data_IF_550616830486
#
_entry.id   IF_550616830486
#
_cell.length_a   1.000
_cell.length_b   1.000
_cell.length_c   1.000
_cell.angle_alpha   90.00
_cell.angle_beta   90.00
_cell.angle_gamma   90.00
#
_symmetry.space_group_name_H-M   'P 1'
#
loop_
_entity.id
_entity.type
_entity.pdbx_description
1 polymer ?
#
# COMPACT_ATOMS: atom_id res chain seq x y z
N UNK A 1 3.55 13.83 15.62
CA UNK A 1 4.21 14.41 14.70
C UNK A 1 4.64 13.25 13.67
N UNK A 2 4.11 12.41 13.60
CA UNK A 2 4.25 11.14 12.66
C UNK A 2 3.16 11.13 11.82
N UNK A 3 1.84 11.26 12.51
CA UNK A 3 0.49 11.57 12.09
C UNK A 3 0.81 12.22 10.45
N UNK A 4 1.32 13.31 10.28
CA UNK A 4 1.21 14.30 9.05
C UNK A 4 2.14 13.57 7.83
N UNK A 5 3.37 12.66 8.41
CA UNK A 5 4.23 12.37 7.31
C UNK A 5 3.56 10.52 7.22
N UNK A 6 3.12 9.98 8.14
CA UNK A 6 1.89 8.95 7.08
C UNK A 6 0.90 9.04 6.62
N UNK A 7 0.21 10.03 6.76
CA UNK A 7 -0.76 10.80 6.12
C UNK A 7 -0.08 11.13 4.56
N UNK A 8 0.35 11.85 4.41
CA UNK A 8 0.57 12.34 3.31
C UNK A 8 1.48 11.17 2.22
N UNK A 9 2.31 9.88 3.09
CA UNK A 9 2.53 9.14 2.26
C UNK A 9 1.00 8.33 1.79
N UNK A 10 0.55 8.05 2.80
CA UNK A 10 -0.75 7.51 2.01
C UNK A 10 -1.14 7.99 0.99
N UNK A 11 -1.69 9.49 1.26
CA UNK A 11 -2.28 9.99 0.21
C UNK A 11 -1.78 9.97 -1.11
N UNK A 12 -0.02 10.14 -1.05
CA UNK A 12 0.80 10.35 -2.30
C UNK A 12 0.69 8.59 -3.28
N UNK A 13 0.53 7.51 -2.10
CA UNK A 13 0.92 5.89 -2.63
C UNK A 13 -0.72 5.53 -3.34
N UNK A 14 -1.66 5.26 -2.57
CA UNK A 14 -2.27 5.16 -2.34
C UNK A 14 -3.84 5.50 -2.71
N UNK A 15 -4.21 7.23 -1.94
CA UNK A 15 -4.96 7.85 -2.59
C UNK A 15 -4.75 8.08 -3.61
N UNK A 16 -4.48 8.26 -4.52
CA UNK A 16 -4.02 8.88 -6.26
C UNK A 16 -3.92 7.33 -7.37
N UNK A 17 -5.00 7.08 -7.80
CA UNK A 17 -5.03 5.45 -8.33
C UNK A 17 -4.76 4.05 -7.51
N UNK A 18 -4.81 3.82 -6.58
CA UNK A 18 -3.78 3.14 -5.81
C UNK A 18 -2.37 3.10 -6.19
N UNK A 19 -1.89 4.09 -6.98
CA UNK A 19 -0.25 3.94 -6.80
C UNK A 19 -0.02 3.54 -8.32
N UNK A 20 -1.29 3.62 -9.03
CA UNK A 20 -0.75 3.55 -10.84
C UNK A 20 -0.20 4.87 -11.09
N UNK A 21 0.66 5.95 -10.90
CA UNK A 21 1.25 7.37 -10.93
C UNK A 21 2.83 7.16 -11.12
N UNK A 22 2.77 7.93 -12.24
CA UNK A 22 4.28 7.74 -12.18
C UNK A 22 5.33 8.74 -11.00
N UNK A 23 4.88 9.26 -10.81
CA UNK A 23 5.28 10.08 -9.35
C UNK A 23 5.02 9.59 -7.91
N UNK A 24 3.91 8.65 -8.00
CA UNK A 24 4.03 7.65 -6.27
C UNK A 24 5.07 7.40 -5.56
N UNK A 25 5.11 7.97 -4.43
CA UNK A 25 6.38 7.29 -3.25
C UNK A 25 6.54 5.68 -3.12
N UNK A 26 7.50 5.31 -3.68
CA UNK A 26 7.33 3.45 -4.05
C UNK A 26 8.43 3.18 -3.03
N UNK A 27 9.17 3.67 -2.80
CA UNK A 27 10.08 3.74 -1.40
C UNK A 27 10.26 4.81 -0.25
N UNK A 28 10.74 4.67 1.01
CA UNK A 28 10.96 5.39 1.84
C UNK A 28 12.12 5.07 2.85
N UNK A 29 12.98 6.30 3.01
CA UNK A 29 14.32 6.10 3.48
C UNK A 29 14.06 6.53 4.67
N UNK A 30 14.50 5.74 5.59
CA UNK A 30 14.58 6.06 7.27
C UNK A 30 15.91 5.69 7.98
N UNK A 31 15.61 5.76 9.06
CA UNK A 31 16.54 5.54 10.26
C UNK A 31 15.65 3.81 10.89
N UNK A 32 16.70 3.29 11.78
CA UNK A 32 16.10 1.95 12.23
C UNK A 32 15.01 2.04 13.20
N UNK A 33 15.55 2.70 14.28
CA UNK A 33 14.83 3.57 15.23
C UNK A 33 13.32 3.81 14.54
N UNK A 34 13.01 4.63 13.57
CA UNK A 34 11.61 4.95 13.24
C UNK A 34 11.29 3.89 12.24
N UNK A 35 11.56 3.00 11.41
CA UNK A 35 10.70 2.33 10.64
C UNK A 35 9.60 1.45 11.02
N UNK A 36 9.56 1.00 12.12
CA UNK A 36 8.93 0.11 13.01
C UNK A 36 7.61 0.70 13.74
N UNK A 37 8.04 2.36 13.92
CA UNK A 37 7.11 3.01 14.35
C UNK A 37 6.18 3.75 13.19
N UNK A 38 7.22 3.96 11.97
CA UNK A 38 6.05 4.67 10.74
C UNK A 38 5.12 3.44 10.53
N UNK A 39 5.62 2.20 10.46
CA UNK A 39 4.99 0.84 9.73
C UNK A 39 3.49 0.90 10.71
N UNK A 40 3.59 1.11 12.38
CA UNK A 40 2.06 1.31 12.88
C UNK A 40 1.99 2.14 12.45
N UNK A 41 2.14 3.35 12.29
CA UNK A 41 1.78 4.81 11.83
C UNK A 41 1.08 4.41 10.87
N UNK A 42 1.30 3.77 9.65
CA UNK A 42 1.08 3.81 8.30
C UNK A 42 -0.14 3.11 8.33
N UNK A 43 0.25 1.94 9.01
CA UNK A 43 -1.72 0.75 9.23
C UNK A 43 -2.52 1.74 9.90
N UNK A 44 -2.39 2.59 10.76
CA UNK A 44 -3.60 3.46 11.29
C UNK A 44 -4.26 4.32 10.32
N UNK A 45 -2.90 5.38 9.42
CA UNK A 45 -3.62 5.65 8.60
C UNK A 45 -4.10 5.15 7.60
N UNK A 46 -3.97 3.80 7.40
CA UNK A 46 -4.88 3.27 5.99
C UNK A 46 -5.74 2.70 6.43
N UNK A 47 -6.23 2.13 8.05
CA UNK A 47 -7.50 2.29 8.39
C UNK A 47 -8.67 3.12 8.24
N UNK A 48 -7.62 4.25 8.61
CA UNK A 48 -8.32 5.31 8.45
C UNK A 48 -9.55 6.05 6.92
N UNK A 49 -8.05 6.07 6.45
CA UNK A 49 -8.56 6.25 4.72
C UNK A 49 -9.51 5.27 3.82
N UNK A 50 -9.59 3.90 4.33
CA UNK A 50 -10.22 3.02 3.89
C UNK A 50 -11.01 2.35 4.45
N UNK A 51 -11.23 2.04 5.64
CA UNK A 51 -11.56 1.26 6.83
C UNK A 51 -10.83 0.29 7.27
N UNK A 52 -11.71 -0.35 8.08
CA UNK A 52 -10.69 -1.65 8.46
C UNK A 52 -10.97 -3.04 7.19
N UNK A 53 -12.11 -2.65 6.32
CA UNK A 53 -12.57 -3.25 5.18
C UNK A 53 -11.70 -2.44 4.06
N UNK A 54 -10.74 -2.11 3.23
CA UNK A 54 -10.39 -1.26 2.21
C UNK A 54 -10.98 -1.67 1.07
N UNK A 55 -11.49 -3.14 0.77
CA UNK A 55 -12.07 -3.69 -0.64
C UNK A 55 -13.42 -3.14 -0.55
N UNK A 56 -14.05 -2.88 0.74
CA UNK A 56 -15.51 -2.28 1.20
C UNK A 56 -15.81 -0.21 0.76
N UNK A 57 -14.42 -0.03 0.84
CA UNK A 57 -14.34 1.19 0.58
C UNK A 57 -14.68 1.88 -0.78
N UNK A 58 -15.30 3.12 -1.03
CA UNK A 58 -15.55 3.03 -2.61
C UNK A 58 -14.71 4.25 -2.81
N UNK A 59 -13.99 4.67 -2.13
CA UNK A 59 -12.33 5.31 -2.32
C UNK A 59 -10.97 4.56 -3.40
N UNK A 60 -11.19 3.53 -2.80
CA UNK A 60 -10.12 2.23 -3.21
C UNK A 60 -10.16 2.20 -4.71
N UNK A 61 -9.13 2.59 -5.04
CA UNK A 61 -9.22 2.22 -6.92
C UNK A 61 -8.67 1.12 -7.00
N UNK A 62 -9.31 0.43 -8.40
CA UNK A 62 -8.85 -0.95 -8.49
C UNK A 62 -7.79 -0.88 -9.62
N UNK A 63 -6.38 -2.44 -9.75
CA UNK A 63 -5.61 -2.07 -10.64
C UNK A 63 -6.21 -1.93 -12.08
N UNK A 64 -5.78 -1.69 -13.23
CA UNK A 64 -6.79 -0.81 -14.43
C UNK A 64 -6.52 -2.29 -15.11
N UNK A 65 -5.91 -3.70 -15.17
CA UNK A 65 -6.28 -4.97 -16.01
C UNK A 65 -5.56 -5.75 -15.54
N UNK A 66 -6.17 -7.16 -16.12
CA UNK A 66 -5.51 -8.35 -15.41
C UNK A 66 -3.91 -8.82 -15.46
N UNK A 67 -3.39 -7.95 -16.72
CA UNK A 67 -1.74 -8.24 -16.90
C UNK A 67 -1.38 -7.35 -15.93
N UNK A 68 -1.72 -6.00 -15.74
CA UNK A 68 -0.73 -5.35 -14.52
C UNK A 68 -1.18 -5.68 -13.14
N UNK A 69 -2.42 -6.76 -13.25
CA UNK A 69 -2.79 -7.55 -11.56
C UNK A 69 -1.54 -8.34 -11.30
N UNK A 70 -1.47 -9.60 -12.45
CA UNK A 70 -0.70 -10.37 -12.76
C UNK A 70 0.92 -10.59 -12.66
N UNK A 71 0.89 -9.20 -12.84
CA UNK A 71 2.29 -8.68 -12.96
C UNK A 71 3.09 -8.31 -11.43
N UNK A 72 1.99 -7.27 -10.48
CA UNK A 72 1.95 -7.21 -9.33
C UNK A 72 2.08 -8.29 -8.41
N UNK A 73 1.24 -9.29 -8.80
CA UNK A 73 0.94 -10.69 -7.63
C UNK A 73 2.48 -11.11 -7.83
N UNK A 74 2.88 -11.00 -9.32
CA UNK A 74 4.29 -12.54 -9.28
C UNK A 74 5.26 -11.11 -8.70
N UNK A 75 5.25 -10.06 -8.50
CA UNK A 75 6.07 -9.47 -7.56
C UNK A 75 5.96 -9.51 -5.82
N UNK A 76 4.59 -9.44 -5.42
CA UNK A 76 4.90 -10.29 -4.09
C UNK A 76 4.77 -11.14 -4.06
N UNK A 77 4.71 -12.41 -5.09
CA UNK A 77 5.21 -13.83 -5.00
C UNK A 77 7.29 -14.16 -4.86
N UNK A 78 7.97 -13.02 -5.16
CA UNK A 78 9.31 -13.62 -5.29
C UNK A 78 9.94 -13.42 -3.80
N UNK A 79 10.26 -14.94 -3.75
CA UNK A 79 10.72 -14.75 -2.19
C UNK A 79 11.63 -14.37 -1.45
N UNK A 80 12.06 -13.26 -2.48
CA UNK A 80 12.59 -12.05 -1.91
C UNK A 80 11.72 -10.96 -1.18
N UNK A 81 10.77 -11.19 -1.40
CA UNK A 81 9.31 -10.44 -0.98
C UNK A 81 8.21 -10.86 0.03
N UNK A 82 8.17 -12.17 -0.48
CA UNK A 82 6.95 -12.26 0.37
C UNK A 82 7.39 -12.63 1.77
N UNK A 83 8.53 -13.34 2.30
CA UNK A 83 9.01 -13.29 3.55
C UNK A 83 9.12 -11.79 4.05
N UNK A 84 8.99 -10.30 3.31
CA UNK A 84 8.93 -9.67 4.12
C UNK A 84 7.94 -8.55 4.34
N UNK A 85 6.58 -9.45 3.73
CA UNK A 85 5.33 -8.07 3.80
C UNK A 85 4.60 -7.89 4.95
N UNK A 86 5.41 -7.03 5.68
CA UNK A 86 4.73 -6.62 7.37
C UNK A 86 3.30 -6.41 7.21
N UNK A 87 2.38 -5.75 6.07
CA UNK A 87 0.59 -5.56 5.91
C UNK A 87 0.26 -5.67 5.23
N UNK A 88 -0.64 -6.05 5.01
CA UNK A 88 -1.54 -6.42 3.58
C UNK A 88 -0.89 -7.70 2.59
N UNK A 89 -0.92 -7.91 1.32
CA UNK A 89 -0.12 -8.68 0.68
C UNK A 89 -1.20 -9.67 0.21
N UNK A 90 -2.43 -9.34 -0.07
CA UNK A 90 -3.69 -10.55 0.26
C UNK A 90 -4.00 -9.91 -1.84
N UNK A 91 -4.41 -10.44 -2.36
CA UNK A 91 -4.56 -10.77 -3.71
C UNK A 91 -6.07 -11.01 -4.30
N UNK A 92 -6.57 -9.88 -4.77
CA UNK A 92 -8.09 -10.37 -4.79
C UNK A 92 -8.44 -10.17 -6.67
N UNK A 93 -8.54 -11.22 -7.50
CA UNK A 93 -8.21 -11.07 -8.82
C UNK A 93 -9.83 -10.73 -9.30
N UNK A 94 -10.60 -11.41 -8.47
CA UNK A 94 -11.98 -11.21 -8.49
C UNK A 94 -12.72 -9.87 -8.86
N UNK A 95 -12.12 -9.17 -8.49
CA UNK A 95 -12.32 -7.65 -8.41
C UNK A 95 -11.52 -6.49 -9.32
N UNK A 96 -11.09 -7.16 -10.31
CA UNK A 96 -10.65 -6.64 -11.60
C UNK A 96 -11.63 -5.98 -12.66
#
# INVERSE_FOLDING_TARGET
MWCVAARRIISGKWGSNNGQVCICPDYIITTNDIAPKLVDSLKTELEKFYGKNPLKSKDLARIVSSNHFTRLTKLLDDDKVCGKIVYGGEKHESRL
#
